data_IF_394320121605
#
_entry.id   IF_394320121605
#
_cell.length_a   1.000
_cell.length_b   1.000
_cell.length_c   1.000
_cell.angle_alpha   90.00
_cell.angle_beta   90.00
_cell.angle_gamma   90.00
#
_symmetry.space_group_name_H-M   'P 1'
#
loop_
_entity.id
_entity.type
_entity.pdbx_description
1 polymer ?
#
# COMPACT_ATOMS: atom_id res chain seq x y z
N UNK A 1 27.62 -42.95 -32.53
CA UNK A 1 27.82 -42.72 -31.01
C UNK A 1 28.67 -41.44 -31.09
N UNK A 2 28.41 -39.87 -30.72
CA UNK A 2 28.63 -38.89 -30.65
C UNK A 2 28.80 -38.08 -29.45
N UNK A 3 29.93 -38.03 -28.97
CA UNK A 3 30.07 -37.79 -27.57
C UNK A 3 29.67 -35.93 -27.33
N UNK A 4 29.35 -35.58 -26.47
CA UNK A 4 28.52 -34.50 -26.29
C UNK A 4 29.57 -33.88 -24.99
N UNK A 5 30.87 -33.35 -25.91
CA UNK A 5 31.80 -32.42 -24.62
C UNK A 5 30.82 -31.57 -23.59
N UNK A 6 31.29 -31.89 -22.43
CA UNK A 6 30.52 -31.17 -21.32
C UNK A 6 31.39 -29.85 -21.32
N UNK A 7 30.84 -28.65 -21.65
CA UNK A 7 31.51 -27.53 -21.27
C UNK A 7 32.01 -27.38 -20.21
N UNK A 8 33.63 -26.99 -19.55
CA UNK A 8 33.79 -26.88 -18.45
C UNK A 8 33.26 -25.62 -18.24
N UNK A 9 32.35 -25.10 -17.00
CA UNK A 9 32.06 -24.17 -16.66
C UNK A 9 33.48 -23.03 -16.28
N UNK A 10 33.53 -21.79 -17.09
CA UNK A 10 34.99 -21.30 -16.89
C UNK A 10 34.86 -20.52 -15.91
N UNK A 11 36.18 -20.14 -14.95
CA UNK A 11 36.42 -20.18 -13.37
C UNK A 11 35.78 -18.52 -13.65
N UNK A 12 34.53 -18.11 -12.61
CA UNK A 12 33.98 -16.71 -12.42
C UNK A 12 35.50 -15.88 -11.94
N UNK A 13 35.68 -14.78 -12.73
CA UNK A 13 37.08 -13.97 -12.60
C UNK A 13 36.96 -12.85 -11.03
N UNK A 14 37.95 -12.99 -10.80
CA UNK A 14 37.91 -12.35 -9.17
C UNK A 14 37.25 -10.83 -9.55
N UNK A 15 37.44 -10.26 -10.34
CA UNK A 15 37.13 -8.99 -10.95
C UNK A 15 35.54 -8.92 -10.71
N UNK A 16 35.19 -9.90 -11.68
CA UNK A 16 33.55 -9.97 -11.33
C UNK A 16 32.70 -10.43 -9.76
N UNK A 17 33.52 -11.22 -9.10
CA UNK A 17 33.38 -11.36 -7.38
C UNK A 17 33.34 -9.76 -7.10
N UNK A 18 34.30 -9.43 -7.13
CA UNK A 18 34.66 -7.76 -6.59
C UNK A 18 33.79 -6.65 -7.22
N UNK A 19 33.59 -6.58 -7.98
CA UNK A 19 32.28 -5.45 -8.82
C UNK A 19 31.08 -6.05 -7.93
N UNK A 20 30.82 -7.77 -8.10
CA UNK A 20 29.34 -7.92 -7.17
C UNK A 20 29.63 -7.64 -5.98
N UNK A 21 30.52 -7.37 -5.28
CA UNK A 21 30.66 -7.67 -3.98
C UNK A 21 30.34 -6.25 -3.75
N UNK A 22 31.34 -4.75 -4.08
CA UNK A 22 31.34 -3.89 -4.17
C UNK A 22 30.06 -3.12 -4.26
N UNK A 23 29.20 -3.44 -5.39
CA UNK A 23 28.02 -2.96 -5.68
C UNK A 23 27.02 -3.93 -4.41
N UNK A 24 27.21 -4.72 -3.55
CA UNK A 24 26.11 -4.82 -2.41
C UNK A 24 26.71 -4.06 -0.94
N UNK A 25 27.70 -4.00 -1.03
CA UNK A 25 28.20 -2.81 -0.18
C UNK A 25 27.72 -1.36 -0.35
N UNK A 26 27.57 -1.19 -1.41
CA UNK A 26 27.20 0.03 -1.91
C UNK A 26 25.76 0.43 -1.48
N UNK A 27 25.43 -0.37 -2.19
CA UNK A 27 23.37 -0.64 -1.93
C UNK A 27 23.39 -0.94 -0.39
N UNK A 28 24.05 -1.45 0.17
CA UNK A 28 23.76 -1.54 1.69
C UNK A 28 23.69 -0.47 2.73
N UNK A 29 25.00 0.35 2.41
CA UNK A 29 25.20 1.93 3.17
C UNK A 29 24.44 2.89 2.72
N UNK A 30 23.48 2.46 1.43
CA UNK A 30 22.30 3.48 1.01
C UNK A 30 20.84 2.79 1.92
N UNK A 31 21.00 1.73 2.08
CA UNK A 31 19.59 1.28 3.13
C UNK A 31 20.00 1.42 3.97
N UNK A 32 21.18 1.28 5.05
CA UNK A 32 20.68 1.63 6.63
C UNK A 32 20.33 2.84 6.54
N UNK A 33 21.30 3.95 6.18
CA UNK A 33 20.51 5.09 7.04
C UNK A 33 18.66 5.38 6.46
N UNK A 34 18.22 5.23 5.23
CA UNK A 34 17.03 4.99 5.12
C UNK A 34 16.34 4.35 6.12
N UNK A 35 16.33 3.40 6.46
CA UNK A 35 15.79 2.39 7.42
C UNK A 35 15.89 2.92 8.57
N UNK A 36 17.09 3.60 9.62
CA UNK A 36 17.10 4.18 10.29
C UNK A 36 16.01 5.62 10.24
N UNK A 37 16.30 6.25 9.19
CA UNK A 37 14.76 7.68 8.99
C UNK A 37 13.90 7.07 8.84
N UNK A 38 13.60 6.00 8.73
CA UNK A 38 11.93 5.64 8.70
C UNK A 38 11.72 4.66 9.72
N UNK A 39 12.38 4.31 11.10
CA UNK A 39 12.14 4.13 12.08
C UNK A 39 12.14 4.72 12.78
N UNK A 40 13.50 5.83 13.37
CA UNK A 40 13.04 7.14 13.86
C UNK A 40 11.83 7.67 13.41
N UNK A 41 11.39 8.47 12.38
CA UNK A 41 10.17 8.41 12.12
C UNK A 41 8.92 7.77 12.71
N UNK A 42 8.57 6.86 12.68
CA UNK A 42 7.85 5.81 12.96
C UNK A 42 7.42 5.86 14.29
N UNK A 43 8.91 5.86 14.87
CA UNK A 43 9.17 5.89 16.66
C UNK A 43 8.25 7.18 17.40
N UNK A 44 8.79 8.73 16.39
CA UNK A 44 7.91 9.54 17.15
C UNK A 44 6.89 9.80 17.06
N UNK A 45 5.84 8.69 15.73
CA UNK A 45 5.06 9.29 15.47
C UNK A 45 4.28 8.03 16.07
N UNK A 46 4.65 6.97 17.16
CA UNK A 46 4.18 5.76 17.59
C UNK A 46 4.16 6.30 19.43
N UNK A 47 4.82 7.29 19.68
CA UNK A 47 5.36 7.68 20.73
C UNK A 47 3.94 8.66 20.78
N UNK A 48 3.99 9.70 19.90
CA UNK A 48 2.61 10.57 19.75
C UNK A 48 1.34 9.64 20.11
N UNK A 49 1.19 8.61 20.20
CA UNK A 49 -0.44 7.62 19.62
C UNK A 49 -0.22 6.90 21.26
N UNK A 50 0.84 6.58 21.54
CA UNK A 50 0.75 6.01 22.88
C UNK A 50 0.62 7.02 24.18
N UNK A 51 1.02 8.41 23.57
CA UNK A 51 1.14 9.74 24.83
C UNK A 51 2.15 9.57 25.63
N UNK A 52 3.45 9.34 25.04
CA UNK A 52 4.54 9.08 26.01
C UNK A 52 5.56 10.60 25.29
N UNK A 53 5.11 10.89 24.54
CA UNK A 53 6.33 12.47 24.16
C UNK A 53 5.79 13.30 25.17
N UNK A 54 6.87 13.82 25.89
CA UNK A 54 6.79 14.48 26.72
C UNK A 54 6.57 16.62 26.27
N UNK A 55 5.83 17.58 26.25
CA UNK A 55 5.09 18.36 26.13
C UNK A 55 5.96 19.20 24.48
N UNK A 56 7.32 19.72 24.39
CA UNK A 56 7.36 20.21 23.37
C UNK A 56 8.25 19.57 22.06
N UNK A 57 8.37 18.31 22.37
CA UNK A 57 8.26 17.10 20.87
C UNK A 57 7.14 17.11 20.66
N UNK A 58 5.93 17.15 21.29
CA UNK A 58 4.94 16.87 20.62
C UNK A 58 4.13 17.46 19.36
N UNK A 59 3.94 18.49 19.48
CA UNK A 59 3.59 19.37 18.42
C UNK A 59 4.36 19.37 16.83
N UNK A 60 5.94 19.90 17.17
CA UNK A 60 6.71 20.30 15.81
C UNK A 60 7.48 19.18 15.65
N UNK A 61 8.18 17.95 16.36
CA UNK A 61 8.51 17.05 15.96
C UNK A 61 7.24 15.82 15.08
N UNK A 62 6.49 15.14 15.61
CA UNK A 62 5.30 14.61 15.30
C UNK A 62 5.15 14.88 13.82
N UNK A 63 4.81 16.40 13.23
CA UNK A 63 4.63 16.65 11.93
C UNK A 63 5.70 16.59 11.18
N UNK A 64 7.29 16.98 11.29
CA UNK A 64 8.19 16.58 11.07
C UNK A 64 8.64 15.17 10.69
N UNK A 65 8.72 14.11 11.70
CA UNK A 65 8.01 13.00 11.58
C UNK A 65 7.43 12.55 10.41
N UNK A 66 6.38 12.98 10.25
CA UNK A 66 5.12 12.47 8.99
C UNK A 66 5.63 12.90 7.98
N UNK A 67 6.58 14.28 8.14
CA UNK A 67 6.75 14.81 6.84
C UNK A 67 8.60 13.87 5.68
N UNK A 68 9.47 13.46 7.11
CA UNK A 68 9.85 12.83 6.88
C UNK A 68 9.51 11.35 6.01
N UNK A 69 8.96 10.86 6.91
CA UNK A 69 8.08 9.29 6.57
C UNK A 69 7.97 9.40 4.98
N UNK A 70 6.83 10.85 4.46
CA UNK A 70 6.02 10.80 3.56
C UNK A 70 7.54 10.87 2.58
N UNK A 71 8.46 11.99 2.58
CA UNK A 71 9.33 12.10 1.59
C UNK A 71 10.49 10.82 1.87
N UNK A 72 10.66 9.53 2.85
CA UNK A 72 11.07 7.98 2.83
C UNK A 72 10.15 7.18 1.79
N UNK A 73 8.75 7.57 1.82
CA UNK A 73 7.87 6.40 1.06
C UNK A 73 8.22 6.97 -0.70
N UNK A 74 8.27 8.10 -0.90
CA UNK A 74 8.50 8.89 -2.01
C UNK A 74 10.01 8.12 -2.83
N UNK A 75 11.03 8.34 -2.11
CA UNK A 75 12.26 7.98 -2.33
C UNK A 75 11.97 6.42 -2.15
N UNK A 76 11.69 5.48 -1.72
CA UNK A 76 11.58 4.03 -1.90
C UNK A 76 10.96 3.66 -2.93
N UNK A 77 9.09 4.36 -3.27
CA UNK A 77 9.12 4.32 -4.56
C UNK A 77 9.29 4.05 -6.02
N UNK A 78 10.33 5.72 -5.66
CA UNK A 78 11.21 5.78 -6.94
C UNK A 78 12.32 4.82 -6.92
N UNK A 79 12.45 4.43 -6.18
CA UNK A 79 13.92 3.75 -5.83
C UNK A 79 13.47 2.41 -6.36
N UNK A 80 12.00 1.88 -6.30
CA UNK A 80 12.07 0.52 -6.83
C UNK A 80 11.17 0.34 -8.35
N UNK A 81 11.07 1.51 -8.75
CA UNK A 81 10.65 1.81 -9.99
C UNK A 81 11.91 2.36 -10.96
N UNK A 82 12.85 2.46 -10.37
CA UNK A 82 13.73 2.43 -11.13
C UNK A 82 14.12 4.03 -11.39
N UNK A 83 13.11 4.99 -10.67
CA UNK A 83 13.52 6.40 -11.07
C UNK A 83 14.72 7.30 -10.46
N UNK A 84 14.13 8.32 -10.53
CA UNK A 84 15.22 9.46 -9.28
C UNK A 84 15.01 9.18 -8.18
N UNK A 85 15.30 8.77 -6.83
CA UNK A 85 15.08 8.61 -5.68
C UNK A 85 14.94 10.05 -4.91
N UNK A 86 16.24 10.28 -5.11
CA UNK A 86 16.73 12.12 -4.47
C UNK A 86 15.88 13.19 -5.12
N UNK A 87 15.67 13.57 -6.86
CA UNK A 87 14.86 14.32 -7.19
C UNK A 87 13.48 14.11 -6.58
N UNK A 88 13.15 12.45 -6.89
CA UNK A 88 11.79 12.87 -5.97
C UNK A 88 11.41 12.89 -4.57
N UNK A 89 11.99 12.43 -3.47
CA UNK A 89 12.38 13.04 -2.57
C UNK A 89 12.54 14.45 -2.15
N UNK A 90 13.28 14.97 -2.98
CA UNK A 90 12.90 16.38 -2.73
C UNK A 90 12.48 17.48 -3.11
N UNK A 91 11.58 16.83 -4.32
CA UNK A 91 10.32 17.30 -4.68
C UNK A 91 8.99 17.04 -3.43
N UNK A 92 9.04 15.82 -3.65
CA UNK A 92 7.80 15.84 -2.26
C UNK A 92 7.95 16.56 -1.11
N UNK A 93 9.60 16.38 -0.67
CA UNK A 93 10.12 17.04 0.69
C UNK A 93 9.40 18.60 0.93
N UNK A 94 9.73 18.88 -0.40
CA UNK A 94 9.72 20.66 -0.41
C UNK A 94 8.34 20.79 -0.19
N UNK A 95 7.47 19.97 -1.01
CA UNK A 95 5.89 20.33 -1.04
C UNK A 95 4.96 20.11 0.54
N UNK A 96 5.92 18.72 0.98
CA UNK A 96 5.46 18.57 2.17
C UNK A 96 5.64 19.43 3.31
N UNK A 97 6.88 20.10 3.61
CA UNK A 97 7.37 20.88 4.13
C UNK A 97 6.29 22.43 4.14
N UNK A 98 6.09 23.14 2.90
CA UNK A 98 5.42 24.06 2.49
C UNK A 98 4.48 24.04 2.74
N UNK A 99 3.70 22.65 2.87
CA UNK A 99 2.11 22.63 3.25
C UNK A 99 2.29 22.84 4.62
N UNK A 100 3.51 22.07 5.55
CA UNK A 100 3.25 22.25 6.91
C UNK A 100 3.70 23.13 7.75
N UNK A 101 4.19 24.23 6.63
CA UNK A 101 4.62 25.81 7.37
C UNK A 101 3.76 27.03 7.09
N UNK A 102 2.68 26.61 5.90
CA UNK A 102 1.92 26.97 5.64
C UNK A 102 0.57 27.14 6.35
N UNK A 103 0.54 25.70 7.05
CA UNK A 103 -0.43 25.40 8.16
C UNK A 103 -2.33 25.44 7.46
N UNK A 104 -2.16 25.90 5.98
CA UNK A 104 -3.62 25.91 5.44
C UNK A 104 -4.45 24.22 5.44
N UNK A 105 -5.81 24.40 5.82
CA UNK A 105 -6.48 23.26 6.22
C UNK A 105 -6.18 22.53 4.77
N UNK A 106 -6.32 23.15 3.52
CA UNK A 106 -6.38 22.46 2.37
C UNK A 106 -5.11 21.53 1.85
N UNK A 107 -3.99 22.44 1.92
CA UNK A 107 -2.41 22.02 2.43
C UNK A 107 -2.18 20.42 3.07
N UNK A 108 -2.64 20.68 4.48
CA UNK A 108 -2.28 20.03 5.17
C UNK A 108 -3.39 18.16 4.81
N UNK A 109 -4.15 18.89 3.84
CA UNK A 109 -5.60 17.76 3.56
C UNK A 109 -4.70 17.07 2.13
N UNK A 110 -4.02 17.78 1.12
CA UNK A 110 -3.66 17.62 0.05
C UNK A 110 -2.07 16.60 0.85
N UNK A 111 -1.70 16.95 1.85
CA UNK A 111 -0.21 16.10 2.19
C UNK A 111 -0.86 14.94 2.64
N UNK A 112 -2.22 14.59 3.82
CA UNK A 112 -2.79 13.48 4.10
C UNK A 112 -2.91 12.60 2.90
N UNK A 113 -3.92 13.46 1.58
CA UNK A 113 -3.83 12.20 1.02
C UNK A 113 -2.44 11.48 -0.02
N UNK A 114 -1.81 12.92 -0.22
CA UNK A 114 -0.48 12.29 -0.78
C UNK A 114 0.41 11.06 0.06
N UNK A 115 0.22 11.18 1.21
CA UNK A 115 0.69 10.55 2.31
C UNK A 115 0.32 8.70 2.37
N UNK A 116 -0.75 9.25 2.03
CA UNK A 116 -1.42 7.43 1.86
C UNK A 116 -0.97 7.19 0.63
N UNK A 117 -1.23 8.05 -0.37
CA UNK A 117 -1.02 7.34 -1.58
C UNK A 117 0.65 6.95 -1.96
N UNK A 118 1.14 7.77 -1.28
CA UNK A 118 2.53 6.83 -1.85
C UNK A 118 3.13 5.56 -0.59
N UNK A 119 2.66 5.98 0.78
CA UNK A 119 2.79 5.02 1.30
C UNK A 119 2.19 3.43 0.83
N UNK A 120 0.93 3.87 0.97
CA UNK A 120 0.00 2.78 0.07
C UNK A 120 0.63 2.05 -0.93
N UNK A 121 0.80 3.06 -2.43
CA UNK A 121 1.52 2.22 -3.28
C UNK A 121 2.75 1.85 -3.05
N UNK A 122 3.64 2.52 -2.18
CA UNK A 122 4.81 1.48 -1.65
C UNK A 122 4.82 0.34 -1.08
N UNK A 123 3.54 0.09 -0.07
CA UNK A 123 3.31 -0.76 0.58
C UNK A 123 3.08 -2.19 -0.79
N UNK A 124 2.58 -2.15 -1.93
CA UNK A 124 2.38 -2.90 -3.06
C UNK A 124 3.65 -3.00 -3.89
N UNK A 125 4.36 -1.89 -4.27
CA UNK A 125 5.93 -2.28 -4.73
C UNK A 125 7.08 -2.70 -3.90
N UNK A 126 6.79 -2.84 -2.81
CA UNK A 126 8.06 -3.50 -1.76
C UNK A 126 7.74 -4.96 -1.61
N UNK A 127 6.79 -5.64 -1.90
CA UNK A 127 6.26 -7.16 -2.19
C UNK A 127 7.15 -7.85 -2.94
N UNK A 128 7.68 -8.78 -2.72
CA UNK A 128 8.10 -9.80 -3.75
C UNK A 128 7.63 -11.01 -4.27
N UNK A 129 7.87 -11.53 -4.97
CA UNK A 129 7.46 -12.80 -5.95
C UNK A 129 7.25 -14.04 -5.02
N UNK A 130 6.68 -14.43 -4.74
CA UNK A 130 5.91 -15.42 -3.91
C UNK A 130 6.44 -16.87 -4.09
N UNK A 131 7.49 -17.47 -3.70
CA UNK A 131 7.42 -19.32 -3.86
C UNK A 131 6.60 -20.17 -3.88
N UNK A 132 5.46 -19.64 -2.55
CA UNK A 132 4.54 -20.65 -1.87
C UNK A 132 3.49 -19.49 -1.36
N UNK A 133 2.47 -20.76 -0.92
CA UNK A 133 0.69 -19.60 -0.35
C UNK A 133 1.16 -19.01 0.55
N UNK A 134 2.50 -19.58 1.53
CA UNK A 134 2.68 -18.82 2.82
C UNK A 134 3.67 -18.11 2.71
N UNK A 135 4.27 -18.08 1.73
CA UNK A 135 5.32 -16.72 1.49
C UNK A 135 4.26 -15.63 0.31
N UNK A 136 3.87 -15.67 0.11
CA UNK A 136 2.57 -15.10 -0.25
C UNK A 136 1.68 -14.17 0.84
N UNK A 137 1.45 -14.64 2.10
CA UNK A 137 0.71 -14.44 2.90
C UNK A 137 1.43 -13.67 3.72
N UNK A 138 2.70 -13.63 3.74
CA UNK A 138 4.10 -12.93 4.40
C UNK A 138 4.34 -12.10 3.91
N UNK A 139 4.24 -11.79 2.31
CA UNK A 139 4.21 -10.76 1.67
C UNK A 139 3.30 -9.71 1.46
N UNK A 140 2.11 -10.20 1.65
CA UNK A 140 0.71 -9.68 2.18
C UNK A 140 0.24 -8.70 3.35
N UNK A 141 0.88 -9.43 4.47
CA UNK A 141 1.22 -9.20 6.02
C UNK A 141 2.11 -7.85 6.05
N UNK A 142 3.26 -8.09 5.22
CA UNK A 142 4.58 -7.12 5.39
C UNK A 142 3.70 -5.77 4.23
N UNK A 143 3.16 -5.97 3.49
CA UNK A 143 2.41 -4.72 2.96
C UNK A 143 1.40 -3.86 4.14
N UNK A 144 0.89 -5.01 4.81
CA UNK A 144 -0.02 -4.17 5.66
C UNK A 144 0.48 -3.32 6.62
N UNK A 145 1.53 -3.89 7.24
CA UNK A 145 2.50 -3.61 8.19
C UNK A 145 3.09 -2.01 7.16
N UNK A 146 3.48 -2.16 6.89
CA UNK A 146 4.30 -0.74 5.38
C UNK A 146 3.00 0.39 5.77
N UNK A 147 2.24 -0.27 5.14
CA UNK A 147 0.91 0.62 5.02
C UNK A 147 0.54 1.25 6.26
N UNK A 148 0.60 0.34 7.38
CA UNK A 148 0.43 0.81 8.60
C UNK A 148 1.02 2.00 9.27
N UNK A 149 2.48 2.01 8.86
CA UNK A 149 3.43 3.19 8.85
C UNK A 149 2.72 4.53 8.36
N UNK A 150 1.94 4.80 7.01
CA UNK A 150 1.35 5.31 6.35
C UNK A 150 0.31 6.06 7.35
N UNK A 151 -0.71 5.62 8.01
CA UNK A 151 -1.40 5.77 8.51
C UNK A 151 -0.97 6.94 9.82
N UNK A 152 0.14 6.25 10.72
CA UNK A 152 0.51 7.65 11.20
C UNK A 152 1.18 8.80 11.25
N UNK A 153 1.82 8.48 9.52
CA UNK A 153 1.79 9.45 8.90
C UNK A 153 0.84 10.71 8.50
N UNK A 154 -0.51 10.23 8.38
CA UNK A 154 -1.55 11.21 7.59
C UNK A 154 -2.04 11.42 9.08
N UNK A 155 -2.43 10.85 9.81
CA UNK A 155 -3.10 11.27 11.41
C UNK A 155 -2.24 12.56 11.85
N UNK A 156 -0.63 12.33 12.09
CA UNK A 156 0.01 13.41 12.31
C UNK A 156 0.13 14.60 11.57
N UNK A 157 -0.56 14.98 10.37
CA UNK A 157 -1.05 16.13 9.56
C UNK A 157 -2.70 16.75 9.94
N UNK A 158 -2.98 15.51 10.94
CA UNK A 158 -4.53 16.71 11.62
C UNK A 158 -5.16 17.31 10.77
N UNK A 159 -5.23 17.07 9.26
CA UNK A 159 -6.01 17.55 8.37
C UNK A 159 -7.65 17.73 9.01
N UNK A 160 -8.41 17.91 8.35
CA UNK A 160 -9.68 18.18 8.74
C UNK A 160 -10.28 17.97 7.40
N UNK A 161 -10.49 16.87 7.38
CA UNK A 161 -11.48 16.36 6.27
C UNK A 161 -12.30 15.30 6.13
N UNK A 162 -13.38 15.05 5.31
CA UNK A 162 -14.31 13.96 5.21
C UNK A 162 -13.52 12.68 4.97
N UNK A 163 -13.26 11.48 6.25
CA UNK A 163 -12.55 10.96 5.93
C UNK A 163 -12.69 9.98 4.51
N UNK A 164 -13.76 9.52 4.51
CA UNK A 164 -14.36 9.16 3.30
C UNK A 164 -13.57 9.51 1.69
N UNK A 165 -14.32 10.74 1.45
CA UNK A 165 -13.30 11.57 0.41
C UNK A 165 -11.93 11.62 0.33
N UNK A 166 -10.98 11.98 1.72
CA UNK A 166 -9.81 11.35 1.14
C UNK A 166 -9.11 9.55 0.94
N UNK A 167 -10.27 8.76 1.54
CA UNK A 167 -10.03 7.25 1.07
C UNK A 167 -10.10 6.99 0.16
N UNK A 168 -11.30 7.51 -0.78
CA UNK A 168 -11.54 7.51 -2.21
C UNK A 168 -10.52 8.23 -3.56
N UNK A 169 -10.11 9.38 -2.62
CA UNK A 169 -9.36 10.50 -3.07
C UNK A 169 -7.86 9.44 -3.45
N UNK A 170 -7.14 9.05 -2.32
CA UNK A 170 -6.02 8.41 -2.19
C UNK A 170 -6.42 7.06 -3.03
N UNK A 171 -6.98 6.41 -2.84
CA UNK A 171 -7.10 4.94 -3.43
C UNK A 171 -7.61 5.36 -4.83
N UNK A 172 -8.16 6.26 -5.71
CA UNK A 172 -8.09 6.97 -6.94
C UNK A 172 -6.90 7.01 -7.55
N UNK A 173 -5.92 8.21 -6.70
CA UNK A 173 -4.71 8.57 -7.60
C UNK A 173 -3.93 7.37 -6.83
N UNK A 174 -3.71 6.57 -5.71
CA UNK A 174 -2.73 5.75 -5.48
C UNK A 174 -2.89 4.62 -6.46
N UNK A 175 -3.96 4.16 -7.68
CA UNK A 175 -4.12 3.61 -8.76
C UNK A 175 -3.30 4.02 -9.96
N UNK A 176 -3.63 5.15 -9.85
CA UNK A 176 -2.91 5.76 -11.19
C UNK A 176 -1.17 5.69 -10.94
N UNK A 177 -1.28 6.12 -9.77
CA UNK A 177 0.45 5.74 -9.63
C UNK A 177 1.05 4.57 -9.82
N UNK A 178 0.49 3.24 -9.30
CA UNK A 178 0.80 2.04 -9.64
C UNK A 178 0.76 1.58 -10.77
N UNK A 179 -0.66 1.83 -11.50
CA UNK A 179 -0.83 2.08 -13.11
C UNK A 179 0.20 2.60 -13.68
N UNK A 180 1.39 3.95 -13.55
CA UNK A 180 2.06 4.44 -14.07
C UNK A 180 3.56 3.70 -13.89
N UNK A 181 3.48 2.84 -12.63
CA UNK A 181 4.66 2.13 -12.61
C UNK A 181 4.61 0.79 -13.11
N UNK A 182 3.65 0.46 -14.02
CA UNK A 182 3.65 -0.89 -14.19
C UNK A 182 4.57 -1.31 -14.87
N UNK A 183 5.31 -0.50 -16.26
CA UNK A 183 6.32 -0.63 -17.05
C UNK A 183 7.49 -0.63 -16.19
N UNK A 184 7.75 -0.41 -15.38
CA UNK A 184 9.12 -0.21 -14.43
C UNK A 184 9.01 -1.49 -13.63
N UNK A 185 7.92 -2.13 -12.90
CA UNK A 185 7.82 -3.18 -11.94
C UNK A 185 7.36 -4.50 -12.59
N UNK A 186 6.88 -4.37 -14.12
CA UNK A 186 6.18 -5.65 -14.34
C UNK A 186 6.30 -5.51 -16.03
N UNK A 187 5.54 -6.81 -16.73
CA UNK A 187 5.71 -6.57 -18.13
C UNK A 187 5.37 -5.56 -18.95
N UNK A 188 4.61 -4.70 -18.42
CA UNK A 188 4.36 -2.92 -18.55
C UNK A 188 2.82 -3.37 -19.50
N UNK A 189 2.27 -2.36 -19.63
CA UNK A 189 0.90 -1.62 -20.32
C UNK A 189 0.87 -2.77 -21.82
N UNK A 190 1.96 -2.38 -22.64
CA UNK A 190 2.03 -2.81 -24.13
C UNK A 190 2.07 -4.41 -23.55
N UNK A 191 2.41 -5.25 -22.46
CA UNK A 191 2.60 -6.83 -22.13
C UNK A 191 1.25 -7.16 -22.06
N UNK A 192 0.46 -6.51 -21.37
CA UNK A 192 -1.25 -6.71 -21.49
C UNK A 192 -1.91 -7.23 -22.71
N UNK A 193 -2.33 -8.30 -22.91
CA UNK A 193 -3.77 -8.26 -23.54
C UNK A 193 -4.89 -7.61 -23.51
N UNK A 194 -5.54 -7.32 -24.75
CA UNK A 194 -6.78 -6.69 -25.03
C UNK A 194 -7.81 -6.80 -23.68
N UNK A 195 -7.83 -8.33 -22.95
CA UNK A 195 -8.52 -8.15 -22.06
C UNK A 195 -8.27 -7.52 -20.97
N UNK A 196 -6.93 -7.50 -20.87
CA UNK A 196 -6.43 -6.75 -19.10
C UNK A 196 -6.15 -5.65 -19.43
N UNK A 197 -6.27 -4.96 -20.78
CA UNK A 197 -6.49 -3.53 -20.28
C UNK A 197 -7.77 -3.04 -20.15
N UNK A 198 -8.84 -3.75 -20.47
CA UNK A 198 -10.30 -3.44 -20.59
C UNK A 198 -10.75 -4.07 -18.96
N UNK A 199 -9.93 -5.19 -18.66
CA UNK A 199 -10.13 -5.16 -16.78
C UNK A 199 -9.56 -4.18 -15.76
N UNK A 200 -8.46 -3.83 -16.17
CA UNK A 200 -8.15 -2.34 -15.63
C UNK A 200 -8.97 -0.80 -15.84
N UNK A 201 -9.05 -1.06 -17.03
CA UNK A 201 -10.09 0.32 -17.62
C UNK A 201 -11.36 -0.15 -16.61
N UNK A 202 -12.10 -1.24 -16.88
CA UNK A 202 -13.54 -1.75 -15.73
C UNK A 202 -13.31 -1.22 -14.51
N UNK A 203 -12.33 -1.81 -13.84
CA UNK A 203 -11.64 -1.66 -12.97
C UNK A 203 -11.53 -0.19 -12.24
N UNK A 204 -11.24 0.87 -12.87
CA UNK A 204 -11.16 2.39 -12.86
C UNK A 204 -12.51 2.84 -12.83
N UNK A 205 -13.13 2.52 -13.64
CA UNK A 205 -14.76 2.68 -14.25
C UNK A 205 -14.85 2.35 -13.01
N UNK A 206 -15.44 0.82 -12.59
CA UNK A 206 -16.15 0.81 -11.29
C UNK A 206 -15.96 1.41 -10.14
N UNK A 207 -14.63 1.51 -9.84
CA UNK A 207 -13.95 2.47 -9.03
C UNK A 207 -14.60 3.95 -8.77
N UNK A 208 -14.63 4.37 -9.93
CA UNK A 208 -14.92 6.10 -10.20
C UNK A 208 -16.56 5.78 -10.18
N UNK A 209 -17.37 4.83 -10.69
CA UNK A 209 -19.06 4.31 -10.33
C UNK A 209 -19.25 4.29 -8.96
N UNK A 210 -18.30 3.26 -7.86
CA UNK A 210 -18.88 3.59 -6.99
C UNK A 210 -18.76 4.17 -6.18
N UNK A 211 -17.76 5.37 -6.44
CA UNK A 211 -17.99 6.84 -5.70
C UNK A 211 -19.10 7.60 -5.76
N UNK A 212 -19.24 7.56 -7.28
CA UNK A 212 -20.22 8.08 -7.74
C UNK A 212 -22.01 7.64 -7.26
N UNK A 213 -22.06 6.57 -7.11
CA UNK A 213 -23.01 5.90 -6.65
C UNK A 213 -23.26 6.01 -4.93
N UNK A 214 -21.56 6.22 -4.43
CA UNK A 214 -22.15 6.49 -2.72
C UNK A 214 -22.76 7.85 -2.50
N UNK A 215 -22.01 8.74 -3.59
CA UNK A 215 -23.05 9.87 -3.06
C UNK A 215 -24.33 10.10 -3.60
N UNK A 216 -24.82 9.41 -5.18
CA UNK A 216 -26.15 9.11 -5.23
C UNK A 216 -27.14 8.73 -4.59
N UNK A 217 -26.15 7.52 -3.64
CA UNK A 217 -27.15 6.83 -2.58
C UNK A 217 -27.02 8.34 -1.15
N UNK A 218 -26.01 8.83 -1.08
CA UNK A 218 -26.73 9.81 -0.21
C UNK A 218 -27.25 11.22 -0.63
N UNK A 219 -27.52 11.44 -1.35
CA UNK A 219 -28.54 12.71 -1.78
C UNK A 219 -30.16 11.90 -2.66
N UNK A 220 -30.08 10.40 -2.73
CA UNK A 220 -31.22 9.71 -3.20
C UNK A 220 -31.65 8.53 -2.42
N UNK A 221 -30.77 8.18 -1.77
CA UNK A 221 -31.17 6.44 -1.11
C UNK A 221 -32.17 6.75 -0.41
N UNK A 222 -33.31 5.57 -0.47
CA UNK A 222 -34.46 5.61 0.26
C UNK A 222 -34.24 4.73 2.07
N UNK A 223 -34.71 6.32 2.56
CA UNK A 223 -34.81 5.76 4.34
C UNK A 223 -34.27 4.70 4.87
N UNK A 224 -35.23 3.63 4.09
CA UNK A 224 -35.39 2.47 5.18
C UNK A 224 -34.22 1.48 4.59
N UNK A 225 -32.87 1.76 3.69
CA UNK A 225 -32.44 0.63 3.16
C UNK A 225 -30.98 2.01 3.82
N UNK A 226 -30.83 2.62 4.09
CA UNK A 226 -29.90 3.38 4.88
C UNK A 226 -30.57 2.92 6.42
N UNK A 227 -31.72 2.84 7.08
CA UNK A 227 -31.45 2.47 8.59
C UNK A 227 -31.63 0.68 8.23
N UNK A 228 -31.60 0.16 7.24
CA UNK A 228 -31.63 -1.37 7.56
C UNK A 228 -29.96 -1.77 7.35
N UNK A 229 -29.18 -1.03 6.65
CA UNK A 229 -27.59 -0.97 6.67
C UNK A 229 -27.22 -0.44 7.74
N UNK A 230 -28.02 0.33 8.41
CA UNK A 230 -27.28 1.15 10.21
C UNK A 230 -27.78 0.36 10.76
N UNK A 231 -28.92 -0.29 10.84
CA UNK A 231 -28.71 -1.38 11.77
C UNK A 231 -28.20 -2.73 11.51
N UNK A 232 -28.31 -3.40 10.84
CA UNK A 232 -26.72 -4.59 10.52
C UNK A 232 -25.64 -4.39 11.07
N UNK A 233 -25.67 -3.13 10.81
CA UNK A 233 -23.64 -2.31 10.91
C UNK A 233 -24.01 -2.25 13.09
N UNK A 234 -25.21 -1.65 13.44
CA UNK A 234 -25.10 -1.32 14.67
C UNK A 234 -24.91 -3.01 15.43
N UNK A 235 -26.14 -3.86 14.69
CA UNK A 235 -25.76 -5.51 15.23
C UNK A 235 -24.62 -5.97 15.17
N UNK A 236 -24.00 -5.94 14.34
CA UNK A 236 -22.34 -6.45 13.97
C UNK A 236 -21.53 -6.11 14.82
N UNK A 237 -21.98 -4.58 15.17
CA UNK A 237 -20.76 -3.87 16.04
C UNK A 237 -20.60 -4.07 17.35
N UNK A 238 -22.31 -4.18 18.25
CA UNK A 238 -22.83 -5.04 19.14
C UNK A 238 -21.91 -6.13 19.57
N UNK A 239 -21.82 -6.98 18.68
CA UNK A 239 -21.25 -8.76 18.76
C UNK A 239 -19.75 -8.63 18.23
N UNK A 240 -19.36 -7.73 17.60
CA UNK A 240 -18.02 -8.05 16.93
C UNK A 240 -17.38 -7.32 17.14
N UNK A 241 -17.29 -5.61 18.26
CA UNK A 241 -17.04 -4.41 18.50
C UNK A 241 -16.40 -3.09 17.50
N UNK A 242 -16.20 -4.54 15.91
CA UNK A 242 -15.76 -3.37 14.76
C UNK A 242 -16.38 -4.00 13.97
N UNK A 243 -16.72 -3.25 12.54
CA UNK A 243 -17.20 -4.23 11.27
C UNK A 243 -15.80 -4.09 10.37
N UNK A 244 -15.59 -5.38 9.68
CA UNK A 244 -14.85 -5.50 8.73
C UNK A 244 -15.15 -4.27 7.55
N UNK A 245 -14.26 -4.03 6.74
CA UNK A 245 -14.06 -3.03 5.70
C UNK A 245 -14.00 -4.06 4.66
N UNK A 246 -14.81 -3.94 3.63
CA UNK A 246 -15.22 -4.45 2.75
C UNK A 246 -14.40 -4.41 1.24
N UNK A 247 -13.37 -3.33 1.39
CA UNK A 247 -12.61 -3.58 -0.17
C UNK A 247 -11.63 -3.79 0.27
N UNK A 248 -10.83 -3.70 1.33
CA UNK A 248 -9.71 -4.83 1.55
C UNK A 248 -10.02 -6.15 1.71
N UNK A 249 -10.98 -6.18 2.46
CA UNK A 249 -11.73 -7.82 2.43
C UNK A 249 -11.82 -8.64 1.22
N UNK A 250 -12.67 -7.99 0.44
CA UNK A 250 -12.96 -8.77 -0.26
C UNK A 250 -12.16 -8.99 -1.87
N UNK A 251 -11.36 -7.81 -2.08
CA UNK A 251 -10.77 -7.46 -3.14
C UNK A 251 -9.34 -6.88 -2.52
N UNK A 252 -8.68 -6.05 -1.53
CA UNK A 252 -7.42 -5.51 -1.99
C UNK A 252 -6.57 -6.79 -1.00
N UNK A 253 -6.82 -7.35 -0.04
CA UNK A 253 -5.49 -8.43 0.67
C UNK A 253 -5.81 -9.76 -0.76
N UNK A 254 -7.06 -9.93 -0.94
CA UNK A 254 -6.92 -11.73 -1.69
C UNK A 254 -6.15 -11.23 -2.97
N UNK A 255 -5.91 -10.02 -3.51
CA UNK A 255 -5.60 -9.64 -4.32
C UNK A 255 -3.59 -9.41 -4.12
N UNK A 256 -3.26 -8.90 -2.97
CA UNK A 256 -1.70 -9.20 -2.67
C UNK A 256 -1.52 -10.78 -2.91
N UNK A 257 -1.99 -11.32 -1.91
CA UNK A 257 -2.17 -12.51 -1.92
C UNK A 257 -1.79 -13.65 -3.46
N UNK A 258 -3.15 -13.73 -3.78
CA UNK A 258 -2.86 -14.08 -4.98
C UNK A 258 -1.67 -13.33 -6.32
N UNK A 259 -1.70 -12.18 -6.37
CA UNK A 259 -0.63 -11.44 -7.51
C UNK A 259 0.54 -11.91 -6.91
N UNK A 260 0.97 -11.95 -5.68
CA UNK A 260 2.74 -12.66 -5.12
C UNK A 260 3.25 -13.74 -5.45
N UNK A 261 1.95 -14.52 -5.49
CA UNK A 261 1.88 -15.87 -5.76
C UNK A 261 2.09 -16.35 -7.39
N UNK A 262 1.21 -14.93 -7.70
CA UNK A 262 1.26 -15.27 -9.20
C UNK A 262 2.34 -14.71 -9.84
N UNK A 263 2.95 -13.81 -9.18
CA UNK A 263 4.37 -13.42 -9.67
C UNK A 263 5.46 -14.17 -9.96
N UNK A 264 5.64 -14.83 -8.84
CA UNK A 264 6.83 -16.28 -9.01
C UNK A 264 5.85 -17.33 -10.03
N UNK A 265 5.31 -16.96 -10.76
CA UNK A 265 5.32 -17.91 -11.89
C UNK A 265 4.91 -17.57 -13.16
N UNK A 266 4.29 -16.24 -12.88
CA UNK A 266 4.44 -15.11 -14.36
C UNK A 266 3.98 -13.89 -14.18
N UNK A 267 5.25 -12.60 -15.04
CA UNK A 267 4.96 -11.77 -14.82
C UNK A 267 3.65 -10.49 -14.53
N UNK A 268 3.15 -11.19 -15.49
CA UNK A 268 1.85 -10.68 -15.19
C UNK A 268 0.97 -10.88 -13.72
N UNK A 269 1.42 -11.19 -13.31
CA UNK A 269 0.82 -11.52 -11.87
C UNK A 269 1.20 -10.06 -11.00
N UNK A 270 2.01 -9.05 -11.10
CA UNK A 270 2.27 -7.72 -11.18
C UNK A 270 0.68 -7.14 -11.27
N UNK A 271 -0.08 -7.41 -12.50
CA UNK A 271 -1.23 -6.35 -12.45
C UNK A 271 -2.23 -6.78 -11.41
N UNK A 272 -1.93 -8.35 -10.30
CA UNK A 272 -3.84 -8.68 -9.61
C UNK A 272 -3.16 -8.04 -8.52
N UNK A 273 -1.38 -8.23 -8.41
CA UNK A 273 -0.96 -7.45 -6.85
C UNK A 273 -1.23 -5.58 -6.80
N UNK A 274 -1.27 -5.08 -8.00
CA UNK A 274 -1.53 -3.78 -8.04
C UNK A 274 -3.16 -3.33 -7.34
N UNK A 275 -3.79 -4.16 -7.51
CA UNK A 275 -5.08 -4.28 -7.19
C UNK A 275 -5.24 -4.20 -5.32
N UNK A 276 -4.13 -4.55 -4.87
CA UNK A 276 -3.50 -4.55 -3.38
C UNK A 276 -3.39 -3.18 -3.29
N UNK A 277 -3.48 -2.28 -3.81
CA UNK A 277 -3.73 -0.87 -3.23
C UNK A 277 -5.05 -0.72 -2.43
N UNK A 278 -5.93 -1.50 -2.92
CA UNK A 278 -7.18 -1.78 -2.50
C UNK A 278 -7.29 -1.87 -0.94
N UNK A 279 -6.23 -2.92 -0.27
CA UNK A 279 -5.96 -2.72 1.38
C UNK A 279 -4.70 -1.71 1.85
N UNK A 280 -3.89 -1.56 1.03
CA UNK A 280 -2.74 -0.92 1.74
C UNK A 280 -3.35 0.94 1.54
N UNK A 281 -4.34 1.28 0.75
CA UNK A 281 -4.21 2.52 1.02
C UNK A 281 -5.34 2.87 2.03
N UNK A 282 -6.69 2.10 2.07
CA UNK A 282 -7.50 1.89 3.08
C UNK A 282 -6.92 2.12 4.43
N UNK A 283 -5.87 1.07 4.55
CA UNK A 283 -5.08 1.14 5.89
C UNK A 283 -4.18 2.30 6.30
N UNK A 284 -3.61 2.62 4.84
CA UNK A 284 -2.54 4.17 5.09
C UNK A 284 -3.86 4.90 5.89
N UNK A 285 -4.80 5.05 5.12
CA UNK A 285 -5.77 6.44 5.63
C UNK A 285 -6.73 6.27 6.83
N UNK A 286 -6.55 4.68 7.54
CA UNK A 286 -7.45 4.07 8.44
C UNK A 286 -7.59 5.56 9.97
N UNK A 287 -6.64 5.86 10.09
CA UNK A 287 -6.20 7.00 11.38
C UNK A 287 -6.93 8.34 11.11
N UNK A 288 -6.99 8.51 9.69
CA UNK A 288 -7.52 9.94 9.04
C UNK A 288 -8.59 10.35 9.78
N UNK A 289 -9.35 9.70 10.22
CA UNK A 289 -11.20 9.72 11.15
C UNK A 289 -10.78 10.23 12.38
N UNK A 290 -10.78 11.16 13.37
CA UNK A 290 -10.74 11.30 14.60
C UNK A 290 -11.67 11.10 15.26
N UNK A 291 -12.44 10.44 14.69
CA UNK A 291 -13.99 9.99 15.54
C UNK A 291 -13.64 8.76 15.74
N UNK A 292 -12.70 7.77 14.74
CA UNK A 292 -12.45 6.00 14.65
C UNK A 292 -11.48 5.87 16.47
N UNK A 293 -12.08 5.15 16.85
CA UNK A 293 -11.07 4.63 18.51
C UNK A 293 -10.20 3.51 17.55
N UNK A 294 -9.14 3.82 17.88
CA UNK A 294 -7.99 3.18 17.05
C UNK A 294 -8.05 1.67 17.23
N UNK A 295 -8.30 0.70 18.73
CA UNK A 295 -9.23 0.05 18.36
C UNK A 295 -10.12 -0.83 17.38
N UNK A 296 -11.07 0.31 17.19
CA UNK A 296 -11.94 -0.15 16.44
C UNK A 296 -11.35 -0.41 15.10
N UNK A 297 -10.36 0.71 14.41
CA UNK A 297 -10.07 0.79 13.52
C UNK A 297 -9.44 -0.73 13.14
N UNK A 298 -8.03 -0.78 14.20
CA UNK A 298 -7.46 -2.17 13.84
C UNK A 298 -8.14 -3.08 13.68
N UNK A 299 -8.97 -3.49 14.81
CA UNK A 299 -9.88 -4.71 14.52
C UNK A 299 -10.85 -4.67 13.27
N UNK A 300 -11.24 -3.63 13.09
CA UNK A 300 -11.50 -3.66 11.57
C UNK A 300 -11.19 -4.21 10.55
N UNK A 301 -9.99 -3.45 10.50
CA UNK A 301 -9.36 -3.63 9.28
C UNK A 301 -8.18 -5.13 9.85
N UNK A 302 -8.17 -5.53 10.99
CA UNK A 302 -7.61 -7.10 11.22
C UNK A 302 -8.80 -8.33 10.93
N UNK A 303 -9.64 -7.81 11.11
CA UNK A 303 -10.97 -8.52 10.57
C UNK A 303 -11.18 -9.05 8.80
N UNK A 304 -11.00 -7.51 7.88
CA UNK A 304 -10.80 -7.71 6.72
C UNK A 304 -9.86 -8.19 6.27
N UNK A 305 -8.39 -8.00 6.80
CA UNK A 305 -6.85 -9.05 6.43
C UNK A 305 -7.76 -10.83 6.73
N UNK A 306 -7.98 -10.69 7.66
CA UNK A 306 -8.41 -12.11 8.09
C UNK A 306 -9.31 -12.38 6.74
N UNK A 307 -10.45 -12.22 6.43
CA UNK A 307 -10.88 -12.96 5.53
C UNK A 307 -10.55 -12.51 4.09
N UNK A 308 -10.04 -11.36 4.27
CA UNK A 308 -8.89 -11.52 2.61
C UNK A 308 -7.99 -12.39 2.38
N UNK A 309 -7.35 -12.99 3.65
CA UNK A 309 -5.63 -13.98 3.57
C UNK A 309 -6.87 -15.23 2.63
N UNK A 310 -7.94 -15.65 3.57
CA UNK A 310 -8.91 -17.20 3.91
C UNK A 310 -9.19 -16.65 2.12
N UNK A 311 -9.73 -15.63 1.77
CA UNK A 311 -10.20 -15.80 0.25
C UNK A 311 -8.75 -15.72 -0.68
N UNK A 312 -7.92 -15.14 -0.47
CA UNK A 312 -6.62 -15.32 -1.26
C UNK A 312 -6.03 -16.78 -1.15
N UNK A 313 -5.86 -17.58 -0.16
CA UNK A 313 -5.47 -18.83 0.02
C UNK A 313 -7.02 -19.64 -1.00
N UNK A 314 -7.77 -19.71 -1.01
CA UNK A 314 -8.92 -20.43 -1.68
C UNK A 314 -8.59 -20.09 -3.30
N UNK A 315 -8.29 -18.90 -3.69
CA UNK A 315 -7.81 -18.43 -5.13
C UNK A 315 -6.82 -19.47 -5.89
N UNK A 316 -5.95 -19.04 -4.62
CA UNK A 316 -4.47 -19.96 -5.08
C UNK A 316 -5.09 -21.76 -4.85
N UNK A 317 -5.77 -22.03 -4.06
CA UNK A 317 -5.75 -23.61 -3.81
C UNK A 317 -6.72 -23.84 -5.30
N UNK A 318 -7.72 -23.36 -5.68
CA UNK A 318 -8.69 -23.31 -6.95
C UNK A 318 -7.95 -23.60 -7.77
N UNK A 319 -6.78 -22.33 -8.28
CA UNK A 319 -5.95 -22.04 -9.52
C UNK A 319 -5.20 -23.71 -9.46
N UNK A 320 -4.29 -24.01 -8.96
CA UNK A 320 -3.46 -25.11 -8.67
C UNK A 320 -4.11 -26.23 -8.76
N UNK A 321 -5.22 -26.38 -8.41
CA UNK A 321 -6.33 -27.74 -8.58
C UNK A 321 -6.94 -27.56 -10.47
N UNK A 322 -6.95 -26.53 -10.68
CA UNK A 322 -7.26 -26.64 -12.37
C UNK A 322 -6.04 -26.49 -13.22
N UNK A 323 -5.00 -25.97 -12.51
CA UNK A 323 -3.56 -26.28 -13.80
C UNK A 323 -3.25 -27.20 -13.35
N UNK A 324 -3.52 -28.41 -12.36
CA UNK A 324 -2.99 -29.49 -12.14
C UNK A 324 -4.23 -30.85 -13.26
N UNK A 325 -5.24 -30.85 -13.80
CA UNK A 325 -5.97 -30.62 -14.33
C UNK A 325 -5.92 -31.07 -15.38
#
# INVERSE_FOLDING_TARGET
>A
MSGTRVRRAEPVSASTLEQLSGGRRTRAALLVPWVLVVVAALAVLVADRVATLPGPVSTGGVRTAAVVLTAACAAALAHRAGGRPFATTVVVGVLAVVAVVWQEDSLLAGLSVLTAVLAGAFAVAVTEPAAGAVAAVREAVLALVVASGGALGVAAYTARLDPSRLRLAALAAALVVVLLLADHLGPGLAGLGTLARAALLVGLLVGVGAVAYGEALGRWGSAGLIDLVADTRRTVQDVAYAVPVPLPALLGVPALVYGTWLRGRARQGWWVCAFGVGATVPVAAALADPRLEMARAVLGLGYSALIGLLIGLLVVRVDRWLTHS
#
